data_IF_364456960445
#
_entry.id   IF_364456960445
#
_cell.length_a   1.000
_cell.length_b   1.000
_cell.length_c   1.000
_cell.angle_alpha   90.00
_cell.angle_beta   90.00
_cell.angle_gamma   90.00
#
_symmetry.space_group_name_H-M   'P 1'
#
loop_
_entity.id
_entity.type
_entity.pdbx_description
1 polymer ?
#
# COMPACT_ATOMS: atom_id res chain seq x y z
N UNK A 1 -4.35 -8.85 -39.87
CA UNK A 1 -4.79 -8.66 -38.34
C UNK A 1 -5.02 -7.37 -37.04
N UNK A 2 -4.24 -6.54 -37.47
CA UNK A 2 -3.90 -5.33 -36.50
C UNK A 2 -4.52 -4.73 -36.29
N UNK A 3 -5.67 -4.72 -36.89
CA UNK A 3 -7.22 -3.64 -36.31
C UNK A 3 -7.96 -4.10 -35.40
N UNK A 4 -8.49 -5.54 -35.62
CA UNK A 4 -9.28 -6.22 -34.32
C UNK A 4 -8.12 -5.96 -32.90
N UNK A 5 -6.65 -6.00 -32.92
CA UNK A 5 -6.23 -5.93 -31.64
C UNK A 5 -6.49 -4.67 -31.62
N UNK A 6 -6.04 -3.37 -31.83
CA UNK A 6 -6.16 -2.14 -31.69
C UNK A 6 -7.73 -1.96 -31.18
N UNK A 7 -8.86 -2.12 -31.70
CA UNK A 7 -9.98 -2.04 -31.41
C UNK A 7 -10.57 -2.62 -29.92
N UNK A 8 -9.73 -3.85 -29.56
CA UNK A 8 -9.57 -4.60 -28.55
C UNK A 8 -8.86 -3.94 -27.18
N UNK A 9 -8.16 -3.88 -27.64
CA UNK A 9 -7.76 -2.44 -26.54
C UNK A 9 -7.90 -1.48 -26.24
N UNK A 10 -8.21 -0.50 -27.51
CA UNK A 10 -9.54 0.74 -26.74
C UNK A 10 -10.60 0.55 -26.37
N UNK A 11 -10.96 -0.67 -26.78
CA UNK A 11 -12.72 -1.10 -26.10
C UNK A 11 -12.10 -1.48 -24.29
N UNK A 12 -11.39 -2.61 -24.53
CA UNK A 12 -11.12 -2.55 -22.66
C UNK A 12 -10.38 -1.44 -21.93
N UNK A 13 -9.61 -0.43 -22.61
CA UNK A 13 -9.11 0.67 -21.88
C UNK A 13 -10.50 1.76 -21.66
N UNK A 14 -11.45 2.18 -22.84
CA UNK A 14 -12.23 2.55 -22.07
C UNK A 14 -13.61 2.15 -21.54
N UNK A 15 -13.43 0.94 -20.85
CA UNK A 15 -14.41 -0.16 -20.47
C UNK A 15 -13.88 0.03 -18.68
N UNK A 16 -13.05 -0.14 -18.66
CA UNK A 16 -12.65 0.02 -17.78
C UNK A 16 -12.40 1.34 -16.84
N UNK A 17 -12.24 2.23 -17.62
CA UNK A 17 -12.15 3.97 -16.88
C UNK A 17 -13.49 4.09 -16.52
N UNK A 18 -14.84 4.00 -17.54
CA UNK A 18 -16.19 4.05 -17.59
C UNK A 18 -16.56 3.43 -15.92
N UNK A 19 -16.15 2.22 -15.55
CA UNK A 19 -16.44 1.90 -13.97
C UNK A 19 -15.44 2.64 -13.12
N UNK A 20 -14.44 2.78 -13.66
CA UNK A 20 -13.41 3.38 -12.28
C UNK A 20 -14.24 4.62 -12.02
N UNK A 21 -14.72 5.31 -12.94
CA UNK A 21 -15.28 6.79 -12.90
C UNK A 21 -16.82 6.41 -12.24
N UNK A 22 -17.46 5.86 -12.31
CA UNK A 22 -18.56 5.21 -11.63
C UNK A 22 -18.72 4.69 -9.87
N UNK A 23 -17.54 4.16 -9.62
CA UNK A 23 -16.99 3.73 -8.72
C UNK A 23 -16.82 5.35 -7.71
N UNK A 24 -15.40 6.07 -8.59
CA UNK A 24 -15.15 7.48 -7.84
C UNK A 24 -17.08 8.23 -7.73
N UNK A 25 -16.89 8.40 -8.62
CA UNK A 25 -18.44 8.92 -8.05
C UNK A 25 -19.39 8.96 -7.25
N UNK A 26 -19.29 7.40 -6.95
CA UNK A 26 -20.15 6.66 -6.06
C UNK A 26 -19.31 6.85 -4.33
N UNK A 27 -18.36 6.69 -4.46
CA UNK A 27 -17.48 6.97 -2.64
C UNK A 27 -17.80 8.58 -2.92
N UNK A 28 -18.14 9.86 -4.02
CA UNK A 28 -17.66 10.97 -3.93
C UNK A 28 -19.38 11.44 -3.06
N UNK A 29 -20.45 10.08 -3.92
CA UNK A 29 -21.70 10.67 -2.92
C UNK A 29 -21.57 10.06 -1.53
N UNK A 30 -21.13 8.92 -0.96
CA UNK A 30 -21.10 8.56 -0.12
C UNK A 30 -20.98 9.60 1.22
N UNK A 31 -19.33 9.87 0.53
CA UNK A 31 -18.51 11.09 1.64
C UNK A 31 -19.53 12.29 1.50
N UNK A 32 -20.33 13.06 0.46
CA UNK A 32 -21.34 13.64 0.72
C UNK A 32 -22.74 13.57 1.78
N UNK A 33 -23.01 12.27 1.62
CA UNK A 33 -23.66 11.73 2.87
C UNK A 33 -23.44 11.83 4.17
N UNK A 34 -22.26 10.94 4.17
CA UNK A 34 -21.40 11.14 5.80
C UNK A 34 -21.64 12.60 6.02
N UNK A 35 -21.36 13.38 5.51
CA UNK A 35 -21.28 15.59 5.92
C UNK A 35 -22.26 15.64 5.90
N UNK A 36 -23.72 15.07 5.34
CA UNK A 36 -24.88 15.76 5.71
C UNK A 36 -25.43 15.16 7.05
N UNK A 37 -24.96 13.83 7.35
CA UNK A 37 -25.51 13.02 8.56
C UNK A 37 -24.15 13.91 9.70
N UNK A 38 -23.13 13.98 9.77
CA UNK A 38 -22.39 14.88 10.03
C UNK A 38 -22.91 16.11 10.84
N UNK A 39 -23.17 16.80 9.81
CA UNK A 39 -24.22 18.13 9.78
C UNK A 39 -25.77 18.60 10.42
N UNK A 40 -26.29 16.96 10.72
CA UNK A 40 -27.28 16.69 11.12
C UNK A 40 -27.01 16.56 12.43
N UNK A 41 -26.17 15.71 13.08
CA UNK A 41 -25.87 15.34 14.64
C UNK A 41 -25.13 16.64 14.80
N UNK A 42 -24.26 17.81 14.34
CA UNK A 42 -23.94 19.24 14.75
C UNK A 42 -25.51 19.81 15.30
N UNK A 43 -26.38 20.13 14.28
CA UNK A 43 -27.68 20.50 14.62
C UNK A 43 -28.24 19.90 16.04
N UNK A 44 -28.52 18.83 16.33
CA UNK A 44 -28.89 18.12 17.36
C UNK A 44 -27.99 18.21 18.64
N UNK A 45 -26.81 18.28 18.43
CA UNK A 45 -25.81 18.49 19.47
C UNK A 45 -26.11 20.07 20.13
N UNK A 46 -25.76 20.94 19.05
CA UNK A 46 -26.42 22.75 19.51
C UNK A 46 -27.54 22.92 19.56
N UNK A 47 -28.65 22.23 19.37
CA UNK A 47 -30.31 21.94 20.58
C UNK A 47 -30.62 21.44 22.05
N UNK A 48 -29.10 20.89 22.41
CA UNK A 48 -28.86 20.66 23.49
C UNK A 48 -28.79 19.30 23.73
N UNK A 49 -28.03 18.44 22.50
CA UNK A 49 -27.73 17.57 22.84
C UNK A 49 -26.50 16.93 23.83
N UNK A 50 -26.44 15.54 24.15
CA UNK A 50 -25.74 15.23 25.20
C UNK A 50 -24.39 14.75 24.88
N UNK A 51 -23.60 15.16 26.25
CA UNK A 51 -22.39 15.18 25.94
C UNK A 51 -21.07 13.96 24.87
N UNK A 52 -22.12 12.70 24.82
CA UNK A 52 -21.84 11.47 24.45
C UNK A 52 -22.02 11.74 22.99
N UNK A 53 -23.03 12.22 22.32
CA UNK A 53 -23.26 12.31 21.19
C UNK A 53 -22.42 13.65 20.58
N UNK A 54 -22.02 14.63 21.34
CA UNK A 54 -20.60 16.03 21.21
C UNK A 54 -19.21 14.84 20.81
N UNK A 55 -19.21 14.08 21.59
CA UNK A 55 -17.87 13.01 21.01
C UNK A 55 -18.35 12.58 20.11
N UNK A 56 -19.07 11.83 20.28
CA UNK A 56 -19.35 10.91 18.44
C UNK A 56 -19.73 11.97 17.69
N UNK A 57 -19.75 12.86 17.35
CA UNK A 57 -19.74 13.82 16.42
C UNK A 57 -18.34 14.12 16.07
N UNK A 58 -17.54 14.56 17.01
CA UNK A 58 -16.40 14.90 16.69
C UNK A 58 -15.69 13.85 16.51
N UNK A 59 -15.37 12.52 16.39
CA UNK A 59 -14.77 11.22 16.01
C UNK A 59 -15.18 10.62 14.45
N UNK A 60 -16.79 11.53 13.82
CA UNK A 60 -17.36 11.19 12.63
C UNK A 60 -16.57 12.38 11.87
N UNK A 61 -16.65 13.61 12.35
CA UNK A 61 -15.99 14.62 11.86
C UNK A 61 -14.05 14.16 11.36
N UNK A 62 -13.22 13.79 12.09
CA UNK A 62 -12.22 13.01 12.09
C UNK A 62 -12.46 12.38 10.70
N UNK A 63 -13.00 11.16 11.08
CA UNK A 63 -12.71 9.64 10.20
C UNK A 63 -13.42 10.19 8.79
N UNK A 64 -14.79 11.53 8.66
CA UNK A 64 -14.93 12.09 7.32
C UNK A 64 -14.03 12.99 6.49
N UNK A 65 -13.02 13.53 7.44
CA UNK A 65 -12.21 14.20 6.76
C UNK A 65 -11.11 13.29 6.28
N UNK A 66 -10.10 12.02 7.20
CA UNK A 66 -9.65 11.30 6.84
C UNK A 66 -9.57 10.24 5.49
N UNK A 67 -11.00 10.01 5.90
CA UNK A 67 -11.23 9.14 4.28
C UNK A 67 -11.71 10.16 3.25
N UNK A 68 -11.69 11.48 3.13
CA UNK A 68 -11.99 12.68 2.22
C UNK A 68 -10.09 12.77 1.54
N UNK A 69 -9.44 13.05 2.97
CA UNK A 69 -7.98 13.29 2.37
C UNK A 69 -7.67 11.74 1.40
N UNK A 70 -7.90 10.68 2.21
CA UNK A 70 -7.29 9.77 1.32
C UNK A 70 -8.46 9.14 0.27
N UNK A 71 -9.05 9.79 -0.14
CA UNK A 71 -10.21 9.32 -1.26
C UNK A 71 -9.25 10.37 -2.10
N UNK A 72 -8.88 11.64 -2.37
CA UNK A 72 -8.05 12.16 -2.95
C UNK A 72 -6.77 12.37 -3.28
N UNK A 73 -6.40 11.40 -2.26
CA UNK A 73 -4.82 11.00 -2.55
C UNK A 73 -4.25 10.22 -3.25
N UNK A 74 -5.82 8.97 -3.57
CA UNK A 74 -6.08 7.93 -3.87
C UNK A 74 -6.58 8.21 -5.78
N UNK A 75 -7.16 9.00 -5.89
CA UNK A 75 -7.60 9.90 -7.18
C UNK A 75 -6.37 10.31 -7.88
N UNK A 76 -5.60 11.43 -7.45
CA UNK A 76 -4.24 11.69 -7.82
C UNK A 76 -3.30 10.97 -8.73
N UNK A 77 -3.12 9.59 -7.08
CA UNK A 77 -2.13 8.43 -7.42
C UNK A 77 -2.72 7.69 -8.64
N UNK A 78 -3.78 7.37 -8.85
CA UNK A 78 -4.60 6.85 -9.97
C UNK A 78 -4.45 7.73 -11.62
N UNK A 79 -4.47 8.62 -11.20
CA UNK A 79 -4.55 10.04 -12.49
C UNK A 79 -3.04 9.86 -12.82
N UNK A 80 -1.77 9.50 -11.80
CA UNK A 80 -0.91 10.03 -12.62
C UNK A 80 -0.13 8.65 -12.84
N UNK A 81 -0.86 7.44 -12.45
CA UNK A 81 -0.55 6.33 -13.01
C UNK A 81 -1.05 5.77 -14.50
N UNK A 82 -2.06 6.28 -14.50
CA UNK A 82 -3.24 6.64 -16.33
C UNK A 82 -2.12 7.37 -16.49
N UNK A 83 -1.80 8.88 -16.27
CA UNK A 83 -0.81 9.62 -17.65
C UNK A 83 0.41 8.75 -17.56
N UNK A 84 1.22 8.03 -16.39
CA UNK A 84 2.04 7.05 -16.90
C UNK A 84 2.05 5.89 -17.48
N UNK A 85 1.00 5.11 -17.75
CA UNK A 85 0.19 4.30 -18.73
C UNK A 85 0.60 4.91 -20.31
N UNK A 86 -0.60 6.61 -20.31
CA UNK A 86 -0.39 6.53 -21.76
C UNK A 86 1.10 6.69 -22.28
N UNK A 87 2.01 7.66 -21.62
CA UNK A 87 3.40 8.00 -22.05
C UNK A 87 4.12 6.24 -22.68
N UNK A 88 3.85 5.57 -21.86
CA UNK A 88 4.56 4.03 -21.89
C UNK A 88 3.65 3.79 -23.24
N UNK A 89 2.55 3.44 -23.88
CA UNK A 89 1.75 3.28 -24.82
C UNK A 89 1.93 3.85 -25.91
N UNK A 90 2.69 5.27 -25.75
CA UNK A 90 2.31 6.10 -27.06
C UNK A 90 4.38 5.49 -27.17
N UNK A 91 4.89 5.62 -26.30
CA UNK A 91 6.75 5.23 -26.30
C UNK A 91 6.73 3.69 -27.73
N UNK A 92 5.31 2.81 -27.13
CA UNK A 92 5.30 1.67 -27.46
C UNK A 92 4.82 1.68 -29.19
N UNK A 93 3.85 2.60 -29.37
CA UNK A 93 3.31 2.60 -30.65
C UNK A 93 4.68 3.71 -31.96
N UNK A 94 5.75 4.14 -31.24
CA UNK A 94 6.66 5.14 -31.55
C UNK A 94 7.38 3.84 -32.06
N UNK A 95 8.03 2.62 -31.09
CA UNK A 95 8.91 1.73 -31.41
C UNK A 95 8.05 0.70 -32.40
N UNK A 96 6.72 0.96 -32.36
CA UNK A 96 6.49 -0.41 -33.58
C UNK A 96 6.42 0.63 -34.77
N UNK A 97 6.15 2.24 -34.94
CA UNK A 97 6.18 2.79 -35.85
C UNK A 97 7.21 2.27 -37.04
N UNK A 98 8.07 2.41 -36.32
CA UNK A 98 10.08 2.41 -36.23
C UNK A 98 10.17 1.27 -36.71
N UNK A 99 9.96 -0.01 -36.40
CA UNK A 99 9.80 -1.11 -36.88
C UNK A 99 9.55 -1.84 -38.06
N UNK A 100 7.39 -1.38 -38.14
CA UNK A 100 7.22 -1.27 -39.31
C UNK A 100 7.76 -0.77 -40.82
N UNK A 101 8.55 0.63 -40.23
CA UNK A 101 9.59 1.43 -41.65
C UNK A 101 10.61 0.62 -41.50
N UNK A 102 11.13 -0.35 -40.81
CA UNK A 102 12.43 -1.10 -40.90
C UNK A 102 12.12 -2.34 -41.60
N UNK A 103 10.93 -3.18 -41.28
CA UNK A 103 10.88 -4.29 -41.64
C UNK A 103 10.91 -4.66 -43.39
N UNK A 104 11.44 -3.46 -43.58
CA UNK A 104 11.69 -3.37 -45.16
C UNK A 104 12.79 -4.71 -45.76
N UNK A 105 13.92 -5.12 -44.52
CA UNK A 105 14.70 -6.15 -44.50
C UNK A 105 14.78 -6.83 -43.86
N UNK A 106 14.44 -7.79 -43.18
CA UNK A 106 14.95 -8.26 -41.93
C UNK A 106 15.83 -9.76 -41.96
N UNK A 107 16.49 -8.44 -41.71
CA UNK A 107 18.61 -8.54 -41.10
C UNK A 107 19.12 -9.15 -40.27
N UNK A 108 19.66 -10.15 -40.18
CA UNK A 108 20.11 -11.37 -38.97
C UNK A 108 20.77 -10.21 -37.58
N UNK A 109 21.36 -9.31 -38.59
CA UNK A 109 22.01 -8.52 -37.51
C UNK A 109 20.75 -7.41 -36.36
N UNK A 110 19.86 -7.12 -36.57
CA UNK A 110 18.94 -6.62 -36.28
C UNK A 110 18.22 -7.69 -35.02
N UNK A 111 17.96 -9.14 -35.54
CA UNK A 111 17.77 -9.58 -34.26
C UNK A 111 18.81 -10.03 -33.28
N UNK A 112 20.13 -9.73 -33.16
CA UNK A 112 21.08 -9.61 -32.37
C UNK A 112 21.18 -8.67 -31.66
N UNK A 113 21.34 -7.26 -32.34
CA UNK A 113 21.30 -5.97 -31.59
C UNK A 113 20.06 -6.24 -30.81
N UNK A 114 18.55 -6.38 -31.21
CA UNK A 114 17.72 -6.95 -29.77
C UNK A 114 17.95 -7.61 -28.91
N UNK A 115 18.40 -9.04 -29.08
CA UNK A 115 18.84 -9.69 -27.85
C UNK A 115 19.67 -9.11 -27.55
N UNK A 116 20.84 -8.04 -27.78
CA UNK A 116 21.97 -7.59 -26.77
C UNK A 116 21.51 -6.35 -26.16
N UNK A 117 20.11 -5.94 -26.98
CA UNK A 117 19.48 -4.51 -25.50
C UNK A 117 18.61 -5.62 -24.53
N UNK A 118 17.60 -6.92 -24.72
CA UNK A 118 16.96 -7.56 -23.87
C UNK A 118 18.20 -8.03 -22.82
N UNK A 119 19.18 -8.58 -23.38
CA UNK A 119 20.31 -9.15 -22.45
C UNK A 119 20.54 -8.38 -21.56
N UNK A 120 21.61 -6.68 -21.88
CA UNK A 120 21.42 -5.37 -21.15
C UNK A 120 20.43 -4.87 -19.97
N UNK A 121 18.89 -5.22 -20.43
CA UNK A 121 17.77 -4.63 -19.69
C UNK A 121 17.36 -5.90 -18.55
N UNK A 122 17.92 -6.97 -18.97
CA UNK A 122 17.49 -8.67 -17.97
C UNK A 122 18.93 -8.24 -16.97
N UNK A 123 19.96 -7.79 -17.70
CA UNK A 123 21.40 -7.81 -16.39
C UNK A 123 20.91 -6.63 -15.44
N UNK A 124 20.65 -5.31 -15.53
CA UNK A 124 20.08 -4.67 -14.58
C UNK A 124 18.71 -4.84 -14.03
N UNK A 125 17.78 -5.54 -14.47
CA UNK A 125 16.92 -6.46 -13.65
C UNK A 125 17.26 -7.45 -12.51
N UNK A 126 18.28 -8.27 -13.02
CA UNK A 126 19.03 -8.97 -11.80
C UNK A 126 19.39 -8.07 -10.65
N UNK A 127 20.24 -7.14 -11.02
CA UNK A 127 21.66 -5.92 -9.86
C UNK A 127 19.99 -5.39 -9.85
N UNK A 128 19.05 -5.28 -9.53
CA UNK A 128 17.68 -5.04 -8.84
C UNK A 128 17.26 -6.02 -7.76
N UNK A 129 17.17 -7.55 -8.49
CA UNK A 129 16.88 -9.03 -7.40
C UNK A 129 18.31 -8.38 -6.67
N UNK A 130 19.29 -8.99 -6.75
CA UNK A 130 20.50 -8.71 -5.95
C UNK A 130 20.35 -7.67 -4.93
N UNK A 131 20.26 -6.61 -5.67
CA UNK A 131 20.22 -5.41 -4.32
C UNK A 131 18.95 -5.70 -3.58
N UNK A 132 17.88 -6.09 -4.10
CA UNK A 132 16.77 -6.67 -2.96
C UNK A 132 17.43 -7.65 -2.00
N UNK A 133 17.64 -8.98 -2.57
CA UNK A 133 18.24 -10.02 -1.67
C UNK A 133 19.62 -9.37 -0.71
N UNK A 134 20.04 -7.97 -0.85
CA UNK A 134 21.23 -7.85 -0.17
C UNK A 134 19.92 -7.09 1.02
N UNK A 135 19.36 -6.32 0.70
CA UNK A 135 18.65 -5.62 1.62
C UNK A 135 17.74 -6.92 2.52
N UNK A 136 17.03 -7.51 2.26
CA UNK A 136 16.86 -8.67 2.74
C UNK A 136 17.40 -9.71 4.02
N UNK A 137 18.47 -9.99 3.35
CA UNK A 137 19.39 -10.36 4.34
C UNK A 137 20.09 -9.78 5.37
N UNK A 138 20.27 -7.98 5.10
CA UNK A 138 20.23 -6.83 6.18
C UNK A 138 19.41 -7.02 7.34
N UNK A 139 17.96 -7.24 6.68
CA UNK A 139 17.21 -7.13 7.48
C UNK A 139 17.15 -8.08 8.29
N UNK A 140 17.70 -9.20 7.98
CA UNK A 140 17.37 -10.54 8.74
C UNK A 140 18.39 -10.89 9.32
N UNK A 141 19.44 -10.57 9.39
CA UNK A 141 20.81 -10.03 10.70
C UNK A 141 20.30 -9.49 11.52
N UNK A 142 20.20 -8.72 11.35
CA UNK A 142 19.17 -7.25 12.15
C UNK A 142 18.40 -8.18 13.37
N UNK A 143 17.26 -8.81 12.59
CA UNK A 143 16.21 -9.53 13.64
C UNK A 143 16.87 -11.04 13.97
N UNK A 144 17.87 -11.21 13.67
CA UNK A 144 18.63 -12.06 14.19
C UNK A 144 18.91 -11.61 15.66
N UNK A 145 20.02 -10.61 15.08
CA UNK A 145 20.54 -9.61 16.69
C UNK A 145 19.66 -9.57 17.67
N UNK A 146 18.46 -8.58 17.04
CA UNK A 146 17.22 -8.69 18.21
C UNK A 146 17.26 -9.91 18.71
N UNK A 147 16.50 -10.53 18.00
CA UNK A 147 16.40 -12.12 18.66
C UNK A 147 17.56 -12.60 19.84
N UNK A 148 18.72 -12.33 19.88
CA UNK A 148 19.54 -12.64 20.44
C UNK A 148 19.49 -12.20 21.55
N UNK A 149 19.18 -10.67 21.11
CA UNK A 149 18.98 -9.60 22.93
C UNK A 149 17.64 -10.07 23.53
N UNK A 150 16.10 -10.73 22.68
CA UNK A 150 15.23 -11.07 23.79
C UNK A 150 15.71 -12.25 24.18
N UNK A 151 16.31 -13.39 23.66
CA UNK A 151 16.66 -14.02 24.94
C UNK A 151 17.19 -14.08 25.52
N UNK A 152 18.48 -13.37 25.61
CA UNK A 152 19.45 -12.56 26.65
C UNK A 152 18.58 -12.18 27.52
N UNK A 153 17.57 -11.05 27.19
CA UNK A 153 16.15 -10.47 28.55
C UNK A 153 15.59 -11.24 29.17
N UNK A 154 14.91 -12.59 28.57
CA UNK A 154 14.07 -13.76 28.66
C UNK A 154 14.98 -14.17 29.39
N UNK A 155 16.15 -14.84 29.52
CA UNK A 155 17.19 -15.67 30.33
C UNK A 155 17.20 -15.33 31.41
N UNK A 156 17.71 -13.66 31.45
CA UNK A 156 17.74 -13.01 32.49
C UNK A 156 16.64 -12.61 33.86
N UNK A 157 15.00 -12.77 32.91
CA UNK A 157 13.68 -12.17 33.52
C UNK A 157 13.82 -13.89 34.02
N UNK A 158 14.07 -14.84 33.59
CA UNK A 158 13.08 -16.12 33.81
C UNK A 158 14.75 -16.70 35.04
N UNK A 159 15.54 -16.32 34.83
CA UNK A 159 16.45 -16.33 36.34
C UNK A 159 16.05 -15.51 37.66
N UNK A 160 15.44 -14.39 37.30
CA UNK A 160 14.68 -13.41 38.44
C UNK A 160 13.12 -13.82 38.51
N UNK A 161 12.56 -14.58 38.13
CA UNK A 161 11.25 -14.78 38.46
C UNK A 161 11.21 -15.96 39.92
N UNK A 162 12.33 -17.41 39.68
CA UNK A 162 12.01 -17.70 40.89
C UNK A 162 12.42 -17.10 42.28
N UNK A 163 12.98 -15.86 42.52
CA UNK A 163 13.26 -15.26 43.74
C UNK A 163 11.96 -14.17 43.83
N UNK A 164 11.07 -14.06 42.72
CA UNK A 164 10.06 -13.17 42.99
C UNK A 164 8.38 -13.79 43.47
N UNK A 165 8.89 -15.52 43.10
CA UNK A 165 7.72 -16.33 43.93
C UNK A 165 8.52 -16.53 45.24
N UNK A 166 9.38 -16.84 45.23
CA UNK A 166 9.79 -16.78 47.06
C UNK A 166 9.30 -15.66 47.60
N UNK A 167 9.73 -14.68 47.36
CA UNK A 167 9.28 -12.85 48.47
C UNK A 167 7.94 -13.34 47.98
N UNK A 168 6.87 -14.07 47.14
CA UNK A 168 5.72 -13.59 47.17
C UNK A 168 5.03 -14.43 47.87
N UNK A 169 5.18 -16.02 47.93
CA UNK A 169 5.46 -16.82 49.17
C UNK A 169 5.93 -16.41 50.66
N UNK A 170 6.89 -16.31 50.62
CA UNK A 170 7.07 -15.39 52.28
C UNK A 170 6.27 -14.40 52.64
N UNK A 171 6.00 -13.50 52.08
CA UNK A 171 4.72 -12.25 52.36
C UNK A 171 4.07 -13.21 53.50
N UNK A 172 3.02 -13.70 51.96
CA UNK A 172 1.70 -14.72 51.78
C UNK A 172 1.84 -15.13 53.42
N UNK A 173 2.91 -15.92 53.75
CA UNK A 173 3.63 -17.04 55.06
C UNK A 173 3.29 -15.84 55.95
N UNK A 174 4.16 -14.57 56.13
CA UNK A 174 3.57 -14.03 57.04
C UNK A 174 2.89 -13.31 57.55
N UNK A 175 1.66 -12.93 56.61
CA UNK A 175 0.43 -12.91 57.05
C UNK A 175 -0.42 -13.81 57.35
N UNK A 176 -0.24 -14.65 57.10
CA UNK A 176 -0.60 -16.02 57.61
C UNK A 176 -0.68 -16.46 59.19
N UNK A 177 0.72 -16.07 59.49
CA UNK A 177 1.21 -16.19 61.00
C UNK A 177 0.60 -14.78 61.90
N UNK A 178 0.31 -13.78 61.38
CA UNK A 178 -0.07 -12.70 62.32
C UNK A 178 -1.41 -11.93 62.20
N UNK A 179 -2.33 -13.29 61.63
CA UNK A 179 -3.82 -13.79 61.82
C UNK A 179 -4.21 -14.33 62.96
#
# INVERSE_FOLDING_TARGET
MNLYRKLASSKGSTKVDSAENDLESGIDRLLKQLQQVDSQMQAWVLSGGSEMVSHTLTRHQEILQDLTQEFHRLRSGMRAKQEHALLLEDFREFDRTRLDLEDGDGSADQALLREHVSISRNTGQMDNVISQAQATLGSLVLQRSSFGGINSKLSNVSSRLPTACYLLHSIAHKWCKTS
#
